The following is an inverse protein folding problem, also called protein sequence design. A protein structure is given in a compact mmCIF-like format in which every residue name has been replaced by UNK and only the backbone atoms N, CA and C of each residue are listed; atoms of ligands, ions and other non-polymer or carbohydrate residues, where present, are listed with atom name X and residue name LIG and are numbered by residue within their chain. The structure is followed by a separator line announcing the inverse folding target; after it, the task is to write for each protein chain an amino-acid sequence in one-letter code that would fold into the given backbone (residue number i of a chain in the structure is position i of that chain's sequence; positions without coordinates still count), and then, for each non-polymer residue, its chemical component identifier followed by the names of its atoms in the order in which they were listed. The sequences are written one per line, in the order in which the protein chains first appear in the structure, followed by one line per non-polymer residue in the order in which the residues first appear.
data_IF_868861390323
#
_entry.id   IF_868861390323
#
_cell.length_a   1.000
_cell.length_b   1.000
_cell.length_c   1.000
_cell.angle_alpha   90.00
_cell.angle_beta   90.00
_cell.angle_gamma   90.00
#
_symmetry.space_group_name_H-M   'P 1'
#
loop_
_entity.id
_entity.type
_entity.pdbx_description
1 polymer ?
#
# COMPACT_ATOMS: atom_id res chain seq x y z
N UNK A 1 -10.69 -3.48 7.76
CA UNK A 1 -10.56 -4.06 6.09
C UNK A 1 -9.17 -3.44 6.09
N UNK A 2 -7.75 -4.26 5.61
CA UNK A 2 -6.86 -4.04 5.44
C UNK A 2 -6.59 -3.75 3.95
N UNK A 3 -7.19 -2.89 3.11
CA UNK A 3 -8.08 -3.18 2.20
C UNK A 3 -6.63 -3.10 0.99
N UNK A 4 -5.59 -2.23 0.70
CA UNK A 4 -5.72 -1.73 -1.01
C UNK A 4 -4.35 -2.71 -1.29
N UNK A 5 -3.45 -3.12 -0.69
CA UNK A 5 -2.83 -3.90 -1.19
C UNK A 5 -2.96 -5.36 -0.65
N UNK A 6 -4.04 -5.75 0.07
CA UNK A 6 -4.71 -7.50 0.14
C UNK A 6 -5.79 -7.44 -0.91
N UNK A 7 -6.54 -6.32 -1.56
CA UNK A 7 -7.40 -6.38 -2.43
C UNK A 7 -7.46 -6.73 -3.48
N UNK A 8 -6.08 -7.01 -4.03
CA UNK A 8 -5.54 -7.30 -4.98
C UNK A 8 -5.21 -8.89 -5.44
N UNK A 9 -5.24 -9.11 -3.78
CA UNK A 9 -4.45 -11.00 -4.08
C UNK A 9 -5.21 -12.16 -4.49
N UNK A 10 -4.76 -12.40 -5.55
CA UNK A 10 -5.43 -13.68 -6.22
C UNK A 10 -5.79 -12.79 -7.38
N UNK A 11 -4.98 -11.55 -8.07
CA UNK A 11 -5.72 -10.97 -9.81
C UNK A 11 -4.79 -11.92 -10.31
N UNK A 12 -5.26 -12.38 -11.71
CA UNK A 12 -4.46 -13.14 -12.58
C UNK A 12 -3.64 -12.29 -13.46
N UNK A 13 -3.44 -11.21 -13.77
CA UNK A 13 -2.52 -10.52 -13.69
C UNK A 13 -1.41 -10.30 -13.58
N UNK A 14 -0.85 -11.33 -12.41
CA UNK A 14 0.40 -11.56 -11.99
C UNK A 14 1.22 -12.58 -13.38
N UNK A 15 0.75 -13.28 -14.26
CA UNK A 15 1.15 -14.26 -15.22
C UNK A 15 1.54 -13.42 -16.40
N UNK A 16 1.45 -12.54 -17.18
CA UNK A 16 1.48 -11.71 -18.24
C UNK A 16 1.38 -10.12 -18.13
N UNK A 17 2.69 -9.32 -18.04
CA UNK A 17 2.72 -8.10 -17.54
C UNK A 17 3.61 -7.71 -18.45
N UNK A 18 3.42 -6.70 -19.98
CA UNK A 18 4.15 -6.34 -20.92
C UNK A 18 5.13 -4.58 -19.85
N UNK A 19 5.08 -4.27 -18.73
CA UNK A 19 5.46 -3.41 -17.96
C UNK A 19 7.23 -3.62 -18.10
N UNK A 20 7.38 -5.07 -17.59
CA UNK A 20 8.91 -5.62 -17.47
C UNK A 20 9.98 -4.90 -18.43
N UNK A 21 9.55 -4.48 -19.89
CA UNK A 21 10.47 -3.83 -20.73
C UNK A 21 10.73 -2.55 -20.34
N UNK A 22 9.63 -1.67 -19.43
CA UNK A 22 10.03 -0.31 -19.17
C UNK A 22 10.87 -0.34 -17.75
N UNK A 23 10.98 -1.09 -17.08
CA UNK A 23 11.81 -1.30 -15.77
C UNK A 23 13.46 -1.43 -15.97
N UNK A 24 13.43 -1.83 -16.65
CA UNK A 24 14.80 -2.77 -17.61
C UNK A 24 15.48 -1.29 -18.14
N UNK A 25 15.11 -0.23 -18.39
CA UNK A 25 16.03 0.60 -18.97
C UNK A 25 16.70 2.07 -17.64
N UNK A 26 16.51 1.51 -16.39
CA UNK A 26 16.99 2.15 -15.38
C UNK A 26 17.61 1.31 -14.54
N UNK A 27 18.11 -0.16 -14.58
CA UNK A 27 18.35 -0.87 -14.12
C UNK A 27 20.31 -1.20 -14.63
N UNK A 28 20.66 -0.69 -15.49
CA UNK A 28 21.76 -1.31 -16.55
C UNK A 28 22.45 0.03 -15.86
N UNK A 29 22.90 0.25 -14.96
CA UNK A 29 24.57 0.38 -14.53
C UNK A 29 24.39 1.14 -13.09
N UNK A 30 24.92 -0.06 -12.41
CA UNK A 30 25.38 0.38 -11.02
C UNK A 30 25.74 -0.99 -10.11
N UNK A 31 27.37 -1.10 -10.11
CA UNK A 31 27.97 -2.04 -9.59
C UNK A 31 28.05 -1.62 -7.93
N UNK A 32 27.92 -2.55 -6.68
CA UNK A 32 27.43 -1.95 -5.22
C UNK A 32 28.75 -1.54 -4.99
N UNK A 33 28.64 0.17 -4.71
CA UNK A 33 29.60 1.20 -4.28
C UNK A 33 29.58 0.84 -2.73
N UNK A 34 30.12 1.04 -1.83
CA UNK A 34 30.18 1.29 -0.43
C UNK A 34 29.66 2.49 0.38
N UNK A 35 29.25 2.28 1.41
CA UNK A 35 28.82 2.95 2.63
C UNK A 35 28.80 4.76 2.12
N UNK A 36 27.84 4.93 1.89
CA UNK A 36 27.38 6.73 1.58
C UNK A 36 27.69 7.33 3.07
N UNK A 37 28.67 8.17 3.43
CA UNK A 37 28.71 9.03 4.13
C UNK A 37 27.41 9.88 4.33
N UNK A 38 27.37 10.81 5.14
CA UNK A 38 25.93 12.19 5.36
C UNK A 38 26.91 12.68 4.66
N UNK A 39 25.86 12.99 3.34
CA UNK A 39 26.51 14.08 2.21
C UNK A 39 25.78 13.06 0.56
N UNK A 40 25.18 12.09 0.41
CA UNK A 40 24.89 11.68 -0.87
C UNK A 40 23.40 11.36 -0.85
N UNK A 41 22.75 12.51 -0.70
CA UNK A 41 21.45 12.65 -0.32
C UNK A 41 21.02 13.49 -1.68
N UNK A 42 20.56 12.57 -3.09
CA UNK A 42 19.91 13.20 -4.47
C UNK A 42 18.39 13.50 -3.98
N UNK A 43 18.00 14.17 -3.87
CA UNK A 43 16.35 14.47 -3.86
C UNK A 43 15.58 14.07 -4.82
N UNK A 44 15.27 12.90 -4.66
CA UNK A 44 13.68 12.74 -6.49
C UNK A 44 12.71 13.69 -6.22
N UNK A 45 12.88 15.15 -5.09
CA UNK A 45 11.55 15.98 -5.38
C UNK A 45 12.24 17.18 -5.99
N UNK A 46 13.31 17.28 -6.86
CA UNK A 46 13.93 18.47 -7.42
C UNK A 46 12.81 19.19 -8.21
N UNK A 47 11.68 18.53 -8.61
CA UNK A 47 11.12 19.02 -9.92
C UNK A 47 9.35 19.05 -9.40
N UNK A 48 9.68 19.00 -7.77
CA UNK A 48 8.31 18.68 -7.16
C UNK A 48 7.12 19.74 -7.63
N UNK A 49 8.06 21.31 -7.46
CA UNK A 49 6.51 22.23 -8.31
C UNK A 49 5.76 21.42 -9.23
N UNK A 50 6.44 21.16 -10.57
CA UNK A 50 6.19 20.94 -11.48
C UNK A 50 5.72 19.25 -12.32
N UNK A 51 5.97 19.22 -10.51
CA UNK A 51 5.22 17.02 -10.68
C UNK A 51 3.95 17.05 -9.78
N UNK A 52 4.47 17.45 -8.86
CA UNK A 52 2.93 16.72 -7.36
C UNK A 52 1.50 17.02 -8.05
N UNK A 53 1.12 15.69 -7.73
CA UNK A 53 -0.82 15.87 -8.09
C UNK A 53 -1.19 16.90 -7.39
N UNK A 54 -0.89 17.35 -5.94
CA UNK A 54 -1.35 18.00 -5.31
C UNK A 54 -1.36 20.05 -6.34
N UNK A 55 -0.70 20.28 -7.22
CA UNK A 55 0.03 21.06 -8.14
C UNK A 55 -0.65 20.74 -9.16
N UNK A 56 -0.26 20.07 -10.23
CA UNK A 56 -0.68 19.95 -11.45
C UNK A 56 -1.96 19.25 -11.97
N UNK A 57 -2.16 17.91 -11.20
CA UNK A 57 -3.61 17.14 -11.83
C UNK A 57 -4.96 17.96 -11.62
N UNK A 58 -5.79 17.96 -12.17
CA UNK A 58 -7.01 18.86 -11.89
C UNK A 58 -7.69 17.69 -10.79
N UNK A 59 -8.67 18.71 -10.66
CA UNK A 59 -9.91 17.43 -9.33
C UNK A 59 -10.41 16.45 -10.06
N UNK A 60 -10.07 15.80 -9.63
CA UNK A 60 -11.04 14.34 -10.58
C UNK A 60 -12.69 14.09 -10.03
N UNK A 61 -13.24 14.54 -11.26
CA UNK A 61 -14.56 14.50 -10.92
C UNK A 61 -15.21 13.64 -11.82
N UNK A 62 -16.18 12.56 -11.35
CA UNK A 62 -17.38 11.58 -12.14
C UNK A 62 -18.18 12.15 -13.12
N UNK A 63 -17.95 11.77 -13.96
CA UNK A 63 -19.07 12.47 -15.50
C UNK A 63 -19.52 11.75 -16.04
N UNK A 64 -21.00 12.78 -16.15
CA UNK A 64 -22.01 11.76 -16.18
C UNK A 64 -22.61 11.15 -17.35
N UNK A 65 -21.46 11.24 -18.59
CA UNK A 65 -21.12 10.14 -19.72
C UNK A 65 -20.71 8.94 -19.39
N UNK A 66 -20.72 8.28 -18.54
CA UNK A 66 -19.68 7.23 -17.89
C UNK A 66 -21.01 6.16 -17.65
N UNK A 67 -22.17 6.14 -17.94
CA UNK A 67 -22.55 5.00 -17.75
C UNK A 67 -22.38 3.69 -18.41
N UNK A 68 -22.74 2.51 -17.24
CA UNK A 68 -21.95 1.15 -17.41
C UNK A 68 -20.52 0.67 -17.86
N UNK A 69 -19.58 1.86 -17.25
CA UNK A 69 -18.76 1.44 -16.61
C UNK A 69 -18.15 1.36 -14.95
N UNK A 70 -17.30 0.56 -14.75
CA UNK A 70 -17.11 0.09 -13.10
C UNK A 70 -16.60 1.11 -12.57
N UNK A 71 -16.92 1.37 -11.04
CA UNK A 71 -16.22 1.89 -9.67
C UNK A 71 -14.98 1.77 -9.59
N UNK A 72 -14.98 0.18 -10.01
CA UNK A 72 -13.43 -0.51 -9.73
C UNK A 72 -13.15 -1.57 -10.40
N UNK A 73 -12.26 -2.02 -10.77
CA UNK A 73 -11.96 -3.19 -11.95
C UNK A 73 -12.18 -4.38 -11.17
N UNK A 74 -13.20 -5.02 -12.21
CA UNK A 74 -13.30 -6.71 -11.25
C UNK A 74 -12.56 -7.62 -11.21
N UNK A 75 -11.30 -7.67 -12.49
CA UNK A 75 -10.42 -8.26 -12.45
C UNK A 75 -9.62 -7.89 -11.11
N UNK A 76 -9.46 -7.04 -10.27
CA UNK A 76 -8.70 -6.57 -8.97
C UNK A 76 -9.40 -6.94 -7.99
N UNK A 77 -10.35 -7.40 -8.11
CA UNK A 77 -11.62 -7.59 -6.74
C UNK A 77 -11.55 -9.86 -7.14
N UNK A 78 -10.60 -10.31 -6.36
CA UNK A 78 -10.55 -11.67 -6.55
C UNK A 78 -12.32 -12.64 -6.60
N UNK A 79 -12.75 -12.09 -5.74
CA UNK A 79 -13.85 -13.08 -5.30
C UNK A 79 -15.36 -12.83 -6.33
N UNK A 80 -15.50 -11.63 -7.26
CA UNK A 80 -16.00 -11.53 -8.53
C UNK A 80 -15.98 -12.32 -9.54
N UNK A 81 -14.09 -13.12 -9.66
CA UNK A 81 -14.08 -14.30 -10.31
C UNK A 81 -15.03 -15.92 -9.52
N UNK A 82 -15.11 -15.79 -8.55
CA UNK A 82 -15.77 -16.92 -8.01
C UNK A 82 -16.87 -17.28 -8.60
N UNK A 83 -17.63 -18.81 -8.93
CA UNK A 83 -18.49 -18.83 -9.86
C UNK A 83 -20.13 -18.70 -8.77
N UNK A 84 -20.23 -18.50 -7.30
CA UNK A 84 -21.34 -18.09 -6.52
C UNK A 84 -21.16 -16.77 -6.30
N UNK A 85 -20.36 -15.88 -6.67
CA UNK A 85 -20.36 -14.42 -6.96
C UNK A 85 -20.62 -14.17 -8.32
N UNK A 86 -20.70 -14.51 -9.36
CA UNK A 86 -20.68 -14.88 -10.76
C UNK A 86 -22.47 -14.99 -11.30
N UNK A 87 -22.80 -16.11 -10.16
CA UNK A 87 -24.18 -15.84 -10.02
C UNK A 87 -25.36 -15.22 -9.42
N UNK A 88 -24.49 -14.00 -8.70
CA UNK A 88 -25.22 -12.79 -7.52
C UNK A 88 -25.89 -12.11 -8.91
N UNK A 89 -27.03 -10.95 -8.64
CA UNK A 89 -27.53 -10.33 -9.47
C UNK A 89 -26.52 -9.32 -9.86
N UNK A 90 -26.81 -8.63 -11.34
CA UNK A 90 -25.83 -7.72 -11.91
C UNK A 90 -26.10 -6.04 -10.87
N UNK A 91 -26.86 -5.87 -9.78
CA UNK A 91 -26.95 -5.15 -9.48
C UNK A 91 -26.07 -5.17 -7.84
N UNK A 92 -25.79 -6.76 -7.88
CA UNK A 92 -25.05 -6.70 -6.46
C UNK A 92 -23.30 -6.87 -7.27
N UNK A 93 -23.45 -7.14 -8.33
CA UNK A 93 -22.14 -6.59 -8.64
C UNK A 93 -21.59 -5.44 -8.63
N UNK A 94 -22.27 -4.58 -8.97
CA UNK A 94 -22.41 -3.11 -8.92
C UNK A 94 -21.94 -2.45 -7.31
N UNK A 95 -22.89 -2.86 -6.71
CA UNK A 95 -22.75 -2.38 -5.15
C UNK A 95 -21.46 -2.97 -4.53
N UNK A 96 -20.99 -4.47 -5.06
CA UNK A 96 -20.05 -4.56 -4.67
C UNK A 96 -18.53 -4.29 -4.92
N UNK A 97 -18.51 -3.75 -6.18
CA UNK A 97 -17.23 -3.03 -6.88
C UNK A 97 -17.65 -1.34 -6.09
N UNK A 98 -18.65 -0.87 -6.04
CA UNK A 98 -18.54 0.37 -5.93
C UNK A 98 -18.10 0.11 -3.56
N UNK A 99 -18.65 -0.91 -3.17
CA UNK A 99 -17.85 -0.75 -1.79
C UNK A 99 -16.67 -1.19 -1.75
N UNK A 100 -16.26 -1.94 -2.62
CA UNK A 100 -14.21 -2.08 -2.58
C UNK A 100 -14.01 -0.59 -3.50
N UNK A 101 -14.77 0.31 -3.66
CA UNK A 101 -13.81 1.29 -3.79
C UNK A 101 -13.71 2.07 -2.68
N UNK A 102 -14.74 2.40 -1.83
CA UNK A 102 -15.07 2.71 -0.55
C UNK A 102 -13.74 2.13 -0.23
N UNK A 103 -13.63 0.96 0.66
CA UNK A 103 -12.38 0.49 1.29
C UNK A 103 -11.25 0.49 0.66
N UNK A 104 -10.66 1.07 -0.50
CA UNK A 104 -9.35 1.51 -1.13
C UNK A 104 -9.64 2.63 -0.96
N UNK A 105 -10.61 4.03 -0.95
CA UNK A 105 -10.34 5.16 -0.79
C UNK A 105 -10.21 5.46 0.73
N UNK A 106 -10.99 4.87 1.63
CA UNK A 106 -10.85 4.80 3.31
C UNK A 106 -9.20 4.26 3.65
N UNK A 107 -9.19 3.88 3.07
CA UNK A 107 -7.72 2.57 3.79
C UNK A 107 -6.44 3.82 2.65
N UNK A 108 -6.69 4.51 1.88
CA UNK A 108 -5.74 5.28 1.26
C UNK A 108 -5.50 6.59 2.15
N UNK A 109 -6.73 7.20 2.53
CA UNK A 109 -6.78 8.69 3.45
C UNK A 109 -6.65 8.09 4.33
N UNK A 110 -6.40 6.95 5.15
CA UNK A 110 -6.05 7.28 6.20
C UNK A 110 -4.58 6.29 6.91
N UNK A 111 -4.47 5.39 5.85
CA UNK A 111 -2.58 5.47 5.75
C UNK A 111 -2.24 7.00 5.82
N UNK A 112 -2.35 7.73 4.81
CA UNK A 112 -1.75 9.05 4.36
C UNK A 112 -1.95 10.03 5.62
N UNK A 113 -3.36 10.01 6.14
CA UNK A 113 -3.28 11.40 7.21
C UNK A 113 -2.99 10.92 8.92
N UNK A 114 -3.02 9.82 9.40
CA UNK A 114 -3.21 8.55 10.31
C UNK A 114 -1.38 8.38 10.52
N UNK A 115 -0.66 7.93 9.80
CA UNK A 115 0.33 7.17 9.83
C UNK A 115 1.29 7.78 9.12
N UNK A 116 1.51 8.15 8.03
CA UNK A 116 1.99 8.44 7.04
C UNK A 116 2.78 9.81 7.19
N UNK A 117 1.55 10.67 7.38
CA UNK A 117 1.85 11.89 7.47
C UNK A 117 2.35 12.50 9.06
N UNK A 118 2.27 11.46 9.99
CA UNK A 118 2.49 12.06 11.35
C UNK A 118 4.24 11.30 11.08
N UNK A 119 4.42 10.61 10.65
CA UNK A 119 5.92 9.89 10.41
C UNK A 119 6.31 10.85 9.80
N UNK A 120 6.20 11.40 8.42
CA UNK A 120 7.19 12.57 7.76
C UNK A 120 7.18 13.73 8.34
N UNK A 121 5.80 13.97 9.34
CA UNK A 121 5.79 15.54 10.14
C UNK A 121 7.25 15.69 11.31
N UNK A 122 7.56 14.43 12.32
CA UNK A 122 8.28 13.56 12.69
C UNK A 122 9.76 14.20 11.96
N UNK A 123 9.93 13.57 10.98
CA UNK A 123 10.96 13.84 9.70
C UNK A 123 11.69 15.12 9.80
N UNK A 124 10.39 15.52 8.89
CA UNK A 124 10.51 16.92 8.77
C UNK A 124 11.06 17.53 9.88
N UNK A 125 10.39 18.15 10.97
CA UNK A 125 10.99 18.43 12.00
C UNK A 125 12.29 17.81 12.72
N UNK A 126 12.78 16.69 12.51
CA UNK A 126 14.27 16.76 12.69
C UNK A 126 14.01 15.52 14.51
N UNK A 127 12.89 15.50 14.66
CA UNK A 127 12.18 14.72 15.95
C UNK A 127 12.14 13.01 15.81
N UNK A 128 12.19 12.81 14.85
CA UNK A 128 12.41 11.18 14.98
C UNK A 128 13.52 10.71 15.15
N UNK A 129 14.78 11.11 15.73
CA UNK A 129 16.10 10.80 16.36
C UNK A 129 16.88 9.91 15.45
N UNK A 130 16.85 10.46 14.15
CA UNK A 130 18.06 10.28 12.87
C UNK A 130 18.62 11.06 12.26
N UNK A 131 19.81 11.18 12.31
CA UNK A 131 20.09 12.77 11.67
C UNK A 131 20.77 12.59 10.18
N UNK A 132 20.01 13.48 9.69
CA UNK A 132 19.38 13.37 8.45
C UNK A 132 19.71 15.04 7.24
N UNK A 133 20.27 14.87 6.39
CA UNK A 133 20.84 16.14 5.62
C UNK A 133 19.85 16.96 5.65
N UNK A 134 19.69 18.37 5.79
CA UNK A 134 18.36 19.75 5.42
C UNK A 134 17.45 19.32 3.98
N UNK A 135 18.46 18.61 2.84
CA UNK A 135 17.12 18.84 1.80
C UNK A 135 16.22 17.97 1.87
N UNK A 136 16.76 16.39 2.75
CA UNK A 136 16.00 15.60 2.81
C UNK A 136 15.03 15.73 4.00
N UNK A 137 15.31 16.18 4.78
CA UNK A 137 14.41 16.71 6.04
C UNK A 137 12.99 17.66 5.26
N UNK A 138 13.56 19.01 4.61
CA UNK A 138 13.10 19.55 3.74
C UNK A 138 11.93 19.03 2.88
N UNK A 139 12.20 17.87 2.12
CA UNK A 139 11.50 16.68 1.13
C UNK A 139 10.68 16.06 2.11
N UNK A 140 10.76 15.49 3.18
CA UNK A 140 9.61 15.52 4.22
C UNK A 140 8.26 16.12 3.95
N UNK A 141 8.78 17.62 4.21
CA UNK A 141 7.58 18.69 3.72
C UNK A 141 6.34 18.44 2.61
N UNK A 142 7.04 18.03 1.44
CA UNK A 142 6.75 18.30 0.25
C UNK A 142 5.56 16.85 -0.01
N UNK A 143 5.99 15.42 0.69
CA UNK A 143 5.52 14.37 1.07
C UNK A 143 4.31 14.77 1.55
N UNK A 144 4.29 15.87 3.08
CA UNK A 144 3.37 15.84 3.77
C UNK A 144 2.23 16.40 3.10
N UNK A 145 2.86 17.50 1.99
CA UNK A 145 1.95 18.08 1.55
C UNK A 145 0.81 16.98 0.14
N UNK A 146 1.48 16.14 -0.05
CA UNK A 146 1.51 15.27 -1.03
C UNK A 146 0.43 14.26 -0.18
N UNK A 147 0.41 13.56 0.65
CA UNK A 147 -0.44 12.65 1.50
C UNK A 147 -1.89 13.09 1.89
N UNK A 148 -1.64 14.99 2.20
CA UNK A 148 -2.52 15.74 2.76
C UNK A 148 -3.77 15.65 1.26
N UNK A 149 -3.11 15.41 0.47
CA UNK A 149 -3.95 15.50 -0.91
C UNK A 149 -3.98 14.22 -1.36
N UNK A 150 -3.81 13.51 -1.08
CA UNK A 150 -4.03 12.00 -1.47
C UNK A 150 -5.10 11.60 -0.36
N UNK A 151 -5.25 12.31 0.84
CA UNK A 151 -6.68 11.81 1.87
C UNK A 151 -7.66 13.10 0.95
N UNK A 152 -7.38 14.40 0.73
CA UNK A 152 -8.30 15.12 0.08
C UNK A 152 -9.15 14.44 -1.07
N UNK A 153 -8.36 13.77 -2.18
CA UNK A 153 -8.86 13.31 -2.95
C UNK A 153 -9.38 11.98 -2.96
N UNK A 154 -9.19 11.25 -1.88
CA UNK A 154 -10.13 10.20 -1.66
C UNK A 154 -11.28 10.04 -0.89
N UNK A 155 -11.15 11.29 -0.06
CA UNK A 155 -12.28 11.55 1.02
C UNK A 155 -13.54 12.03 -0.49
N UNK A 156 -13.07 13.23 -1.21
CA UNK A 156 -13.36 14.17 -2.24
C UNK A 156 -14.52 12.74 -3.19
N UNK A 157 -13.51 11.61 -3.86
CA UNK A 157 -14.09 11.09 -4.54
C UNK A 157 -14.73 10.26 -4.23
N UNK A 158 -15.17 9.57 -2.78
CA UNK A 158 -15.56 8.37 -1.87
C UNK A 158 -17.32 9.35 -1.86
N UNK A 159 -17.11 10.97 -1.52
CA UNK A 159 -18.56 10.95 -1.52
C UNK A 159 -19.09 11.67 -3.11
N UNK A 160 -18.50 11.69 -4.11
CA UNK A 160 -18.54 11.92 -5.51
C UNK A 160 -19.90 10.70 -5.76
N UNK A 161 -18.86 9.24 -5.44
CA UNK A 161 -19.78 8.10 -5.61
C UNK A 161 -21.10 8.01 -5.11
N UNK A 162 -21.04 8.48 -3.26
CA UNK A 162 -22.06 8.16 -3.02
C UNK A 162 -23.19 9.18 -3.48
N UNK A 163 -23.59 10.09 -3.82
CA UNK A 163 -23.87 11.01 -4.81
C UNK A 163 -24.84 10.34 -5.62
N UNK A 164 -23.88 9.72 -6.93
CA UNK A 164 -23.93 9.67 -7.63
C UNK A 164 -24.74 8.20 -7.56
N UNK A 165 -24.16 7.75 -7.24
CA UNK A 165 -24.72 5.60 -6.77
C UNK A 165 -26.09 5.60 -5.50
N UNK A 166 -26.47 6.51 -5.11
CA UNK A 166 -26.85 6.80 -3.60
C UNK A 166 -26.59 4.94 -2.84
N UNK A 167 -25.28 4.87 -2.72
CA UNK A 167 -24.77 3.34 -1.96
C UNK A 167 -24.05 4.04 -0.97
N UNK A 168 -24.46 3.72 0.11
CA UNK A 168 -23.49 4.42 1.73
C UNK A 168 -22.38 3.63 1.57
N UNK A 169 -21.71 4.14 1.82
CA UNK A 169 -19.78 3.57 2.48
C UNK A 169 -20.63 2.87 3.58
N UNK A 170 -19.97 0.96 3.67
CA UNK A 170 -20.25 0.29 4.52
C UNK A 170 -18.75 -0.17 5.14
N UNK A 171 -17.93 1.04 6.10
CA UNK A 171 -16.44 0.97 6.46
C UNK A 171 -16.86 0.72 8.14
N UNK A 172 -15.75 -0.04 8.32
CA UNK A 172 -15.55 -0.39 9.69
C UNK A 172 -15.20 1.28 10.41
N UNK A 173 -15.00 0.80 11.78
CA UNK A 173 -14.67 1.93 12.60
C UNK A 173 -13.21 2.73 11.90
N UNK A 174 -12.36 1.73 11.91
CA UNK A 174 -11.06 1.79 11.44
C UNK A 174 -10.73 0.64 10.31
N UNK A 175 -9.75 0.83 9.52
CA UNK A 175 -9.05 0.09 8.51
C UNK A 175 -8.50 -1.02 9.82
N UNK A 176 -8.59 -2.56 8.56
CA UNK A 176 -7.76 -3.70 9.85
C UNK A 176 -6.08 -3.51 9.92
N UNK A 177 -5.84 -2.30 9.31
CA UNK A 177 -4.50 -2.17 8.76
C UNK A 177 -3.61 -1.63 10.23
N UNK A 178 -4.58 -0.42 10.42
CA UNK A 178 -4.61 -0.04 11.72
C UNK A 178 -4.87 -0.28 13.05
N UNK A 179 -5.51 -1.54 12.77
CA UNK A 179 -5.87 -2.83 13.88
C UNK A 179 -5.23 -3.57 14.20
N UNK A 180 -4.35 -4.26 13.07
CA UNK A 180 -3.61 -4.95 13.46
C UNK A 180 -2.03 -3.95 13.49
N UNK A 181 -1.82 -3.15 13.37
CA UNK A 181 -0.42 -2.08 13.74
C UNK A 181 -0.59 -1.81 15.17
N UNK A 182 -2.25 -1.25 15.59
CA UNK A 182 -1.88 -1.10 16.94
C UNK A 182 -1.46 -2.12 17.80
N UNK A 183 -2.32 -3.46 17.24
CA UNK A 183 -1.82 -4.53 18.26
C UNK A 183 -0.16 -5.04 18.14
N UNK A 184 -0.01 -4.92 17.10
CA UNK A 184 1.41 -5.31 16.83
C UNK A 184 2.40 -4.63 18.01
N UNK A 185 2.23 -2.79 17.95
CA UNK A 185 2.35 -2.06 18.94
C UNK A 185 2.34 -2.30 20.20
N UNK A 186 0.92 -3.12 20.58
CA UNK A 186 0.56 -2.98 21.82
C UNK A 186 1.72 -4.50 22.35
N UNK A 187 1.86 -5.22 21.45
CA UNK A 187 2.61 -6.44 22.02
C UNK A 187 4.25 -6.16 22.10
N UNK A 188 4.15 -5.17 21.69
CA UNK A 188 6.11 -4.61 21.93
C UNK A 188 6.80 -3.97 23.01
N UNK A 189 7.87 -4.12 23.43
CA UNK A 189 8.43 -3.33 24.26
C UNK A 189 8.13 -2.09 24.29
N UNK A 190 7.59 -0.91 24.98
CA UNK A 190 7.53 0.51 24.76
C UNK A 190 8.55 1.18 24.19
N UNK A 191 10.02 0.86 24.15
CA UNK A 191 11.00 1.11 23.90
C UNK A 191 11.63 1.10 22.28
N UNK A 192 10.55 -0.12 21.84
CA UNK A 192 11.02 -0.19 20.10
C UNK A 192 9.76 0.27 19.46
N UNK A 193 8.39 0.68 20.22
CA UNK A 193 6.98 2.00 19.46
C UNK A 193 7.59 2.39 18.15
N UNK A 194 8.45 3.24 18.86
CA UNK A 194 8.80 4.37 17.58
C UNK A 194 9.52 4.08 16.68
N UNK A 195 10.46 2.85 16.84
CA UNK A 195 10.96 2.51 15.52
C UNK A 195 10.03 1.73 14.70
N UNK A 196 9.27 0.66 15.70
CA UNK A 196 7.75 -0.18 14.81
C UNK A 196 7.24 1.20 13.60
N UNK A 197 6.66 2.22 14.20
CA UNK A 197 5.85 3.10 13.78
C UNK A 197 6.65 3.84 12.33
N UNK A 198 8.14 4.02 12.93
CA UNK A 198 9.08 4.30 11.24
C UNK A 198 9.00 3.40 10.48
N UNK A 199 9.70 1.93 10.92
CA UNK A 199 9.70 1.21 10.42
C UNK A 199 8.26 0.33 9.31
N UNK A 200 6.89 0.67 9.96
CA UNK A 200 5.89 0.75 9.01
C UNK A 200 5.66 1.59 8.36
N UNK A 201 5.85 2.87 8.46
CA UNK A 201 5.87 4.15 7.03
C UNK A 201 6.86 3.70 6.22
N UNK A 202 8.43 2.96 6.25
CA UNK A 202 9.07 2.65 5.38
C UNK A 202 8.90 1.65 4.41
N UNK A 203 8.15 0.38 5.33
CA UNK A 203 7.19 -0.59 4.75
C UNK A 203 6.06 -0.10 3.98
N UNK A 204 5.20 0.42 4.22
CA UNK A 204 4.00 0.80 3.09
C UNK A 204 4.53 1.41 2.14
N UNK A 205 5.16 2.58 2.58
CA UNK A 205 5.59 3.52 1.52
C UNK A 205 5.87 2.77 0.04
N UNK A 206 7.33 1.64 0.60
CA UNK A 206 8.11 1.10 -0.53
C UNK A 206 7.01 -0.15 -1.11
N UNK A 207 5.65 -0.66 -0.25
CA UNK A 207 4.98 -1.58 -0.60
C UNK A 207 3.76 -0.97 -1.63
N UNK A 208 3.14 0.78 -1.35
CA UNK A 208 2.23 1.03 -2.49
C UNK A 208 2.37 1.13 -3.69
N UNK A 209 3.35 1.70 -3.83
CA UNK A 209 3.48 1.89 -5.64
C UNK A 209 3.61 0.74 -6.03
N UNK A 210 4.21 0.15 -5.60
CA UNK A 210 4.05 -1.83 -6.61
C UNK A 210 2.26 -1.95 -6.64
N UNK A 211 1.21 -1.92 -5.23
CA UNK A 211 -0.27 -2.08 -5.23
C UNK A 211 -0.78 -1.21 -6.71
N UNK A 212 -0.42 0.14 -6.27
CA UNK A 212 -1.04 0.88 -7.29
C UNK A 212 -0.78 0.73 -8.84
N UNK A 213 -0.18 0.18 -9.31
CA UNK A 213 0.66 -0.15 -10.64
C UNK A 213 0.04 -1.22 -10.85
N UNK A 214 -1.15 -1.97 -10.02
CA UNK A 214 -1.85 -3.30 -10.56
C UNK A 214 -2.86 -2.54 -11.06
N UNK A 215 -3.12 -1.57 -11.40
CA UNK A 215 -4.99 -0.46 -11.38
C UNK A 215 -4.30 -0.21 -12.90
N UNK A 216 -5.04 -0.87 -13.82
CA UNK A 216 -4.39 -0.48 -15.21
C UNK A 216 -5.58 0.64 -15.49
N UNK A 217 -4.70 1.29 -16.75
CA UNK A 217 -5.24 2.52 -17.26
C UNK A 217 -6.18 1.64 -18.44
N UNK A 218 -7.59 1.41 -18.18
CA UNK A 218 -8.68 0.67 -18.63
C UNK A 218 -9.85 1.74 -19.01
N UNK A 219 -10.47 1.78 -20.43
CA UNK A 219 -11.75 2.64 -20.75
C UNK A 219 -12.81 1.99 -19.90
N UNK A 220 -12.79 0.93 -19.07
CA UNK A 220 -13.85 0.07 -18.68
C UNK A 220 -14.20 0.55 -16.91
N UNK A 221 -13.69 1.82 -16.59
CA UNK A 221 -13.63 2.11 -15.26
C UNK A 221 -13.86 3.46 -15.49
N UNK A 222 -14.41 4.01 -14.34
CA UNK A 222 -15.14 5.80 -14.16
C UNK A 222 -13.21 6.42 -14.47
N UNK A 223 -13.55 7.49 -15.41
CA UNK A 223 -12.33 8.17 -15.28
C UNK A 223 -11.66 8.93 -14.37
N UNK A 224 -12.75 9.47 -13.15
CA UNK A 224 -12.22 9.99 -12.01
C UNK A 224 -11.49 8.84 -11.23
N UNK A 225 -11.70 7.38 -11.51
CA UNK A 225 -11.39 6.42 -10.13
C UNK A 225 -9.53 6.16 -10.96
N UNK A 226 -9.35 5.83 -11.92
CA UNK A 226 -8.40 5.54 -12.65
C UNK A 226 -7.57 7.02 -12.68
N UNK A 227 -7.83 8.56 -13.04
CA UNK A 227 -7.01 9.38 -12.63
C UNK A 227 -6.53 9.41 -11.42
N UNK A 228 -7.50 9.38 -10.49
CA UNK A 228 -6.68 9.54 -9.21
C UNK A 228 -6.00 8.45 -8.82
N UNK A 229 -6.17 7.09 -9.13
CA UNK A 229 -5.14 6.34 -9.25
C UNK A 229 -3.64 6.69 -9.59
N UNK A 230 -4.12 7.15 -10.98
CA UNK A 230 -2.69 7.29 -11.64
C UNK A 230 -1.98 8.35 -10.94
N UNK A 231 -2.65 9.36 -10.66
CA UNK A 231 -1.97 10.87 -9.73
C UNK A 231 -0.89 10.22 -8.60
N UNK A 232 -1.80 9.47 -7.88
CA UNK A 232 -1.19 8.92 -6.90
C UNK A 232 -0.33 7.85 -6.79
N UNK A 233 -0.03 7.26 -8.13
CA UNK A 233 1.17 6.64 -8.15
C UNK A 233 2.18 7.47 -8.63
N UNK A 234 1.56 8.30 -9.54
CA UNK A 234 2.87 9.47 -10.08
C UNK A 234 3.47 10.07 -8.60
N UNK A 235 2.96 10.51 -7.58
CA UNK A 235 3.75 10.87 -6.51
C UNK A 235 4.59 9.51 -5.50
N UNK A 236 3.88 8.42 -5.50
CA UNK A 236 4.55 7.40 -4.82
C UNK A 236 5.64 6.91 -5.03
N UNK A 237 5.75 6.83 -6.48
CA UNK A 237 7.16 6.88 -7.41
C UNK A 237 7.98 7.41 -7.02
N UNK A 238 7.97 8.73 -5.95
CA UNK A 238 8.86 9.54 -5.40
C UNK A 238 9.11 9.38 -4.07
N UNK A 239 7.77 9.05 -3.54
CA UNK A 239 7.79 8.66 -2.08
C UNK A 239 8.81 7.30 -1.74
N UNK A 240 8.47 6.44 -2.49
CA UNK A 240 9.20 5.00 -2.34
C UNK A 240 10.64 5.13 -2.72
N UNK A 241 11.16 6.14 -3.65
CA UNK A 241 12.52 6.47 -3.96
C UNK A 241 12.75 7.19 -2.50
N UNK A 242 12.57 8.19 -1.92
CA UNK A 242 13.14 8.79 -0.56
C UNK A 242 12.98 8.28 0.49
N UNK A 243 12.25 6.76 0.62
CA UNK A 243 12.10 5.88 1.66
C UNK A 243 12.82 4.93 1.62
N UNK A 244 13.51 4.80 0.81
CA UNK A 244 14.17 3.63 0.38
C UNK A 244 15.64 4.48 0.42
N UNK A 245 15.74 5.65 0.50
CA UNK A 245 17.17 6.37 0.76
C UNK A 245 17.16 6.68 2.07
N UNK A 246 15.96 6.94 2.58
CA UNK A 246 15.56 7.29 4.02
C UNK A 246 15.86 6.35 5.17
N UNK A 247 15.73 4.85 4.64
CA UNK A 247 15.82 3.46 5.60
C UNK A 247 17.27 3.13 5.59
N UNK A 248 18.58 3.88 4.11
CA UNK A 248 19.29 3.71 4.87
C UNK A 248 20.33 4.38 5.64
N UNK A 249 19.56 5.84 5.46
CA UNK A 249 20.41 6.92 6.63
C UNK A 249 20.17 6.26 8.07
N UNK A 250 18.31 6.11 8.30
CA UNK A 250 18.12 5.48 9.15
C UNK A 250 18.79 3.96 9.90
N UNK A 251 19.06 2.85 9.22
CA UNK A 251 19.62 1.51 9.39
C UNK A 251 21.13 1.75 9.78
N UNK A 252 21.94 3.18 8.85
CA UNK A 252 23.29 2.93 9.79
C UNK A 252 22.92 3.89 10.64
N UNK A 253 22.47 4.45 11.42
CA UNK A 253 22.27 4.96 12.77
C UNK A 253 21.56 4.19 13.92
N UNK A 254 21.36 2.96 13.73
CA UNK A 254 20.70 1.99 14.70
C UNK A 254 21.88 1.35 15.33
N UNK A 255 21.87 1.07 16.48
CA UNK A 255 22.58 -0.05 17.12
C UNK A 255 22.43 -1.35 16.67
N UNK A 256 23.37 -2.27 17.06
CA UNK A 256 23.19 -3.91 16.77
C UNK A 256 22.73 -4.47 16.91
N UNK A 257 21.66 -4.10 18.63
CA UNK A 257 20.34 -4.19 19.00
C UNK A 257 19.57 -3.87 18.46
N UNK A 258 18.86 -2.70 17.82
CA UNK A 258 17.78 -2.16 17.35
C UNK A 258 17.75 -2.60 15.75
N UNK A 259 19.08 -3.14 14.90
CA UNK A 259 19.14 -3.71 13.59
C UNK A 259 18.45 -4.80 14.01
N UNK A 260 18.81 -6.01 14.82
CA UNK A 260 18.13 -7.51 14.84
C UNK A 260 16.65 -7.24 15.93
N UNK A 261 16.64 -5.89 16.46
CA UNK A 261 14.73 -6.20 16.38
C UNK A 261 14.21 -5.58 15.13
N UNK A 262 14.36 -4.71 14.77
CA UNK A 262 14.31 -4.19 13.11
C UNK A 262 13.87 -5.09 12.19
N UNK A 263 15.31 -6.01 12.12
CA UNK A 263 14.88 -7.15 10.96
C UNK A 263 13.99 -8.26 11.36
N UNK A 264 14.02 -8.57 12.71
CA UNK A 264 12.66 -9.56 13.26
C UNK A 264 11.27 -9.08 12.83
N UNK A 265 11.30 -7.59 12.72
CA UNK A 265 10.41 -6.90 12.76
C UNK A 265 9.41 -6.77 11.70
N UNK A 266 10.18 -6.38 10.50
CA UNK A 266 9.77 -5.79 9.10
C UNK A 266 8.99 -7.08 8.69
N UNK A 267 9.29 -8.60 8.66
CA UNK A 267 8.34 -9.46 7.90
C UNK A 267 6.90 -9.58 8.20
N UNK A 268 6.93 -8.98 9.76
CA UNK A 268 5.37 -8.46 10.61
C UNK A 268 4.92 -7.49 9.76
N UNK A 269 5.49 -6.61 9.85
CA UNK A 269 4.80 -5.33 9.17
C UNK A 269 4.37 -5.95 7.84
N UNK A 270 5.21 -5.99 6.98
CA UNK A 270 4.95 -6.24 5.73
C UNK A 270 3.58 -7.18 5.68
N UNK A 271 3.48 -7.97 6.40
CA UNK A 271 2.44 -9.17 6.37
C UNK A 271 1.50 -8.21 7.10
N UNK A 272 1.54 -7.51 8.10
CA UNK A 272 0.29 -6.23 8.47
C UNK A 272 0.02 -5.45 7.33
N UNK A 273 0.56 -5.06 6.60
CA UNK A 273 0.22 -4.07 5.43
C UNK A 273 -0.63 -4.98 4.12
N UNK A 274 -0.46 -6.02 3.59
CA UNK A 274 -0.20 -6.66 2.81
C UNK A 274 -1.68 -7.90 2.83
N UNK A 275 -1.89 -8.40 4.21
CA UNK A 275 -2.22 -9.37 4.23
C UNK A 275 -3.86 -8.97 4.20
N UNK A 276 -5.31 -9.79 3.74
CA UNK A 276 -6.73 -9.00 3.66
C UNK A 276 -7.33 -9.38 4.65
N UNK A 277 -8.54 -9.18 5.00
CA UNK A 277 -9.80 -9.07 5.64
C UNK A 277 -10.35 -9.86 5.50
N UNK A 278 -10.38 -11.22 5.92
CA UNK A 278 -10.97 -12.39 5.26
C UNK A 278 -12.10 -12.74 6.03
N UNK A 279 -12.76 -12.53 7.04
CA UNK A 279 -13.45 -12.48 8.00
C UNK A 279 -14.69 -11.03 7.28
N UNK A 280 -14.09 -9.68 7.26
CA UNK A 280 -14.55 -8.82 6.88
C UNK A 280 -15.38 -9.10 5.62
N UNK A 281 -14.53 -9.74 4.66
CA UNK A 281 -14.89 -10.28 2.84
C UNK A 281 -16.20 -11.19 3.24
N UNK A 282 -16.08 -12.17 3.83
CA UNK A 282 -17.00 -13.10 4.44
C UNK A 282 -18.58 -12.39 4.90
N UNK A 283 -18.41 -11.70 5.78
CA UNK A 283 -19.55 -11.18 6.41
C UNK A 283 -20.45 -10.45 4.97
N UNK A 284 -19.44 -9.67 4.11
CA UNK A 284 -20.04 -9.09 3.34
C UNK A 284 -20.73 -9.95 2.26
N UNK A 285 -20.29 -10.76 1.81
CA UNK A 285 -20.86 -11.92 0.73
C UNK A 285 -22.02 -12.43 1.72
N UNK A 286 -21.97 -12.63 2.74
CA UNK A 286 -23.54 -13.19 3.27
C UNK A 286 -24.25 -12.01 3.31
N UNK A 287 -24.21 -11.08 3.23
CA UNK A 287 -24.79 -9.65 3.49
C UNK A 287 -25.30 -9.70 1.86
N UNK A 288 -24.80 -9.87 0.85
CA UNK A 288 -25.37 -10.01 -0.79
C UNK A 288 -25.73 -10.98 -0.96
N UNK A 289 -26.57 -11.82 0.14
CA UNK A 289 -26.97 -12.91 0.11
C UNK A 289 -26.84 -14.46 0.05
N UNK A 290 -25.07 -14.83 -0.35
CA UNK A 290 -24.50 -15.91 0.42
C UNK A 290 -25.45 -16.79 1.37
N UNK A 291 -25.62 -17.93 1.60
CA UNK A 291 -25.93 -18.92 2.75
C UNK A 291 -24.19 -19.04 3.10
N UNK A 292 -24.05 -18.83 4.64
CA UNK A 292 -22.90 -18.79 5.45
C UNK A 292 -21.77 -19.77 5.01
N UNK A 293 -22.26 -21.07 4.70
CA UNK A 293 -21.02 -22.08 3.87
C UNK A 293 -20.72 -21.90 2.61
N UNK A 294 -21.37 -20.96 1.74
CA UNK A 294 -21.12 -20.74 0.29
C UNK A 294 -20.53 -19.67 0.62
N UNK A 295 -20.36 -18.58 1.46
CA UNK A 295 -19.57 -17.48 1.58
C UNK A 295 -18.48 -17.66 2.32
N UNK A 296 -17.59 -18.74 3.12
CA UNK A 296 -16.85 -19.55 3.58
C UNK A 296 -16.32 -20.30 2.73
N UNK A 297 -16.89 -20.68 1.57
CA UNK A 297 -16.67 -21.50 0.73
C UNK A 297 -15.74 -20.83 -0.63
N UNK A 298 -16.28 -19.96 -0.73
CA UNK A 298 -16.08 -18.35 -1.29
C UNK A 298 -14.25 -17.85 -1.56
N UNK A 299 -14.24 -17.49 0.20
CA UNK A 299 -13.02 -17.13 0.59
C UNK A 299 -12.17 -18.18 0.92
N UNK A 300 -12.69 -19.32 1.42
CA UNK A 300 -11.38 -20.36 0.90
C UNK A 300 -11.07 -20.57 0.01
N UNK A 301 -11.51 -20.65 -0.95
CA UNK A 301 -11.09 -21.15 -2.51
C UNK A 301 -10.47 -20.15 -3.28
N UNK A 302 -10.61 -18.47 -3.08
CA UNK A 302 -10.30 -17.40 -3.46
C UNK A 302 -8.60 -17.07 -2.63
N UNK A 303 -8.76 -17.23 -1.62
CA UNK A 303 -7.70 -17.04 -0.99
C UNK A 303 -7.00 -18.25 -0.19
N UNK A 304 -6.11 -19.08 -0.99
CA UNK A 304 -5.75 -19.88 -0.84
C UNK A 304 -4.11 -19.51 0.65
N UNK A 305 -3.83 -20.27 1.07
CA UNK A 305 -2.24 -20.45 1.29
C UNK A 305 -1.14 -19.70 0.62
N UNK A 306 -1.33 -20.49 -0.64
CA UNK A 306 -0.61 -20.27 -1.87
C UNK A 306 -0.78 -18.91 -2.33
N UNK A 307 -2.20 -18.55 -2.78
CA UNK A 307 -1.93 -17.37 -3.59
C UNK A 307 -1.79 -15.92 -2.76
N UNK A 308 -1.90 -16.28 -1.10
CA UNK A 308 -1.68 -15.21 -0.49
C UNK A 308 0.01 -15.72 0.02
N UNK A 309 0.35 -16.49 0.05
CA UNK A 309 2.07 -16.40 -0.24
C UNK A 309 2.62 -15.62 -1.39
N UNK A 310 2.05 -15.96 -2.74
CA UNK A 310 2.83 -15.95 -3.87
C UNK A 310 2.48 -14.40 -4.04
N UNK A 311 1.22 -13.32 -3.55
CA UNK A 311 1.47 -12.38 -3.39
C UNK A 311 1.91 -11.47 -2.66
N UNK A 312 1.77 -11.70 -1.07
CA UNK A 312 2.85 -11.17 -0.29
C UNK A 312 4.37 -11.82 -1.12
N UNK A 313 4.95 -12.28 -1.48
CA UNK A 313 6.20 -12.40 -2.13
C UNK A 313 6.35 -11.61 -3.05
N UNK A 314 5.75 -11.88 -4.03
CA UNK A 314 6.01 -10.63 -5.43
C UNK A 314 5.04 -8.80 -5.14
N UNK A 315 4.32 -8.76 -3.83
CA UNK A 315 4.56 -7.35 -3.76
C UNK A 315 5.31 -6.86 -2.54
N UNK A 316 6.16 -7.77 -1.81
CA UNK A 316 6.97 -7.24 -0.55
C UNK A 316 8.66 -7.54 -1.63
N UNK A 317 8.79 -7.84 -2.46
CA UNK A 317 9.67 -8.30 -3.23
C UNK A 317 10.83 -6.90 -2.96
N UNK A 318 11.04 -5.91 -3.60
CA UNK A 318 11.54 -4.85 -3.46
C UNK A 318 12.08 -4.48 -2.11
N UNK A 319 10.68 -3.99 -1.19
CA UNK A 319 10.93 -3.57 0.02
C UNK A 319 12.22 -4.81 0.30
N UNK A 320 11.80 -6.20 0.68
CA UNK A 320 12.77 -6.71 1.13
C UNK A 320 14.04 -6.83 0.75
N UNK A 321 14.27 -6.44 -0.77
CA UNK A 321 15.72 -6.37 -0.90
C UNK A 321 16.48 -4.88 -0.49
N UNK A 322 15.63 -4.35 -0.05
CA UNK A 322 16.57 -3.09 0.50
C UNK A 322 16.49 -3.41 1.65
N UNK A 323 16.01 -3.88 2.49
CA UNK A 323 16.33 -4.68 4.11
C UNK A 323 17.80 -5.69 3.92
N UNK A 324 17.84 -6.57 3.16
CA UNK A 324 18.72 -7.56 2.63
C UNK A 324 20.31 -6.71 2.80
N UNK A 325 20.09 -5.73 1.21
CA UNK A 325 21.42 -4.89 0.91
C UNK A 325 21.53 -4.29 2.50
N UNK A 326 20.95 -4.04 3.49
CA UNK A 326 21.40 -4.01 4.21
C UNK A 326 21.83 -4.47 5.51
N UNK A 327 22.38 -5.94 5.19
CA UNK A 327 22.12 -6.97 5.89
C UNK A 327 21.33 -7.38 7.05
N UNK A 328 19.61 -6.86 7.03
CA UNK A 328 18.87 -7.25 7.85
C UNK A 328 18.80 -8.61 8.46
N UNK A 329 18.70 -9.37 7.14
CA UNK A 329 18.95 -10.78 7.00
C UNK A 329 19.90 -11.76 7.01
N UNK A 330 20.87 -11.32 7.95
CA UNK A 330 22.27 -12.57 8.07
C UNK A 330 22.12 -12.89 9.35
N UNK A 331 20.67 -12.25 10.03
CA UNK A 331 20.62 -13.17 11.70
C UNK A 331 19.97 -14.14 11.18
N UNK A 332 20.18 -15.65 11.79
CA UNK A 332 18.89 -16.55 11.48
C UNK A 332 17.98 -16.69 11.69
N UNK A 333 17.34 -15.84 12.70
CA UNK A 333 16.13 -15.46 13.72
C UNK A 333 15.23 -14.49 12.27
N UNK A 334 15.99 -13.53 12.26
CA UNK A 334 15.48 -13.20 11.17
C UNK A 334 15.03 -13.46 9.73
N UNK A 335 15.89 -14.56 9.43
CA UNK A 335 15.54 -15.69 8.18
C UNK A 335 14.48 -16.28 8.34
N UNK A 336 14.35 -16.57 9.06
CA UNK A 336 13.41 -17.61 9.86
C UNK A 336 12.00 -16.86 10.41
N UNK A 337 11.75 -15.93 10.63
CA UNK A 337 10.65 -14.89 10.49
C UNK A 337 10.50 -14.62 9.13
N UNK A 338 11.12 -14.36 8.07
CA UNK A 338 10.67 -14.21 6.95
C UNK A 338 10.31 -15.53 6.27
N UNK A 339 10.56 -16.66 6.69
CA UNK A 339 10.22 -18.09 6.66
C UNK A 339 8.34 -18.41 7.08
N UNK A 340 8.71 -17.77 8.28
CA UNK A 340 7.10 -17.88 9.21
C UNK A 340 6.19 -17.15 8.68
N UNK A 341 6.64 -15.83 7.68
CA UNK A 341 5.55 -15.28 7.16
C UNK A 341 5.44 -15.35 5.71
N UNK A 342 5.95 -16.20 5.03
CA UNK A 342 6.21 -16.87 3.52
C UNK A 342 6.58 -16.04 2.86
N UNK A 343 7.45 -15.23 3.28
CA UNK A 343 8.49 -14.31 2.41
C UNK A 343 9.45 -14.76 1.96
N UNK A 344 9.88 -14.33 1.00
CA UNK A 344 11.25 -14.74 -0.20
C UNK A 344 12.38 -14.22 0.05
N UNK A 345 13.37 -14.24 0.40
CA UNK A 345 14.40 -13.41 -0.30
C UNK A 345 14.70 -13.36 -1.33
#
# INVERSE_FOLDING_TARGET
MCGTAGMFVGCAALTQCPKQLLLHRVAADDAPEPRSAPGDYRSPFRNWHERAAVRQSPRRTLREDESGRHYFPPDLVPITQHPLVKELPAAVHEELLVQHLYRYLDFTARLESLVVNRTVLSIAQGSVGVELPDEMRFDAYKIYCDEAYHTLFSIDLARQVEQRTRIAPRLPRQPFFLDRLHRLLDELPPADGALAEILFVVVSETLISASLAEIPDTSEVVTAVSGTVRDHAGDEGRHHAYFAMFLRQMWGQLSPAERRAAARLVPRLITTFLHPDLPAIREELIRYGLGEDDAHRVVAETYTPEILSQHLAAMSRQTVRYFESLGAFDDARALEELHVHGIRK
#
